data_IF_138437611307
#
_entry.id   IF_138437611307
#
_cell.length_a   1.000
_cell.length_b   1.000
_cell.length_c   1.000
_cell.angle_alpha   90.00
_cell.angle_beta   90.00
_cell.angle_gamma   90.00
#
_symmetry.space_group_name_H-M   'P 1'
#
loop_
_entity.id
_entity.type
_entity.pdbx_description
1 polymer ?
#
# COMPACT_ATOMS: atom_id res chain seq x y z
N UNK A 1 -2.11 58.36 9.68
CA UNK A 1 -3.30 57.71 8.84
C UNK A 1 -2.74 55.98 8.75
N UNK A 2 -3.53 55.49 9.10
CA UNK A 2 -3.90 54.23 9.19
C UNK A 2 -4.70 53.63 8.12
N UNK A 3 -4.32 53.05 7.27
CA UNK A 3 -5.08 52.43 6.12
C UNK A 3 -5.76 51.11 6.38
N UNK A 4 -6.61 50.53 7.00
CA UNK A 4 -7.30 49.29 6.93
C UNK A 4 -7.86 49.25 5.33
N UNK A 5 -7.17 47.82 5.37
CA UNK A 5 -7.76 46.92 4.13
C UNK A 5 -8.67 45.92 4.73
N UNK A 6 -9.45 45.71 4.50
CA UNK A 6 -10.04 44.34 5.03
C UNK A 6 -10.76 43.29 3.74
N UNK A 7 -9.81 42.30 3.64
CA UNK A 7 -10.43 42.01 2.33
C UNK A 7 -11.77 40.68 2.53
N UNK A 8 -12.34 41.06 1.66
CA UNK A 8 -13.94 39.79 1.68
C UNK A 8 -13.75 38.66 1.97
N UNK A 9 -13.93 38.25 2.52
CA UNK A 9 -13.76 36.47 3.03
C UNK A 9 -15.15 36.01 2.02
N UNK A 10 -14.96 35.61 1.08
CA UNK A 10 -15.53 34.85 0.35
C UNK A 10 -15.45 33.10 1.31
N UNK A 11 -16.25 32.91 1.88
CA UNK A 11 -16.60 31.26 2.81
C UNK A 11 -16.73 30.44 1.50
N UNK A 12 -15.93 30.01 1.03
CA UNK A 12 -16.30 28.94 -0.19
C UNK A 12 -16.77 27.46 0.84
N UNK A 13 -18.37 27.43 1.03
CA UNK A 13 -18.51 26.55 1.67
C UNK A 13 -18.32 24.72 0.47
N UNK A 14 -17.29 24.26 1.41
CA UNK A 14 -17.58 22.49 0.96
C UNK A 14 -18.54 22.23 0.82
N UNK A 15 -19.19 21.69 -0.98
CA UNK A 15 -19.96 21.29 -1.29
C UNK A 15 -19.87 19.60 -0.96
N UNK A 16 -20.14 19.36 0.23
CA UNK A 16 -20.02 17.01 0.49
C UNK A 16 -21.02 16.56 -0.46
N UNK A 17 -20.18 16.43 -1.50
CA UNK A 17 -20.93 14.69 -1.85
C UNK A 17 -20.75 13.48 -1.25
N UNK A 18 -21.63 13.17 -1.62
CA UNK A 18 -22.31 11.78 -0.70
C UNK A 18 -22.10 11.02 -1.70
N UNK A 19 -20.47 10.96 -2.02
CA UNK A 19 -20.04 9.35 -2.18
C UNK A 19 -20.00 8.37 -1.39
N UNK A 20 -20.47 7.21 -1.49
CA UNK A 20 -20.71 5.67 -0.78
C UNK A 20 -19.74 5.80 0.40
N UNK A 21 -20.09 5.18 1.58
CA UNK A 21 -19.77 5.25 2.66
C UNK A 21 -17.80 4.60 2.82
N UNK A 22 -17.04 5.11 1.96
CA UNK A 22 -15.53 4.70 1.43
C UNK A 22 -14.79 4.51 3.36
N UNK A 23 -14.76 3.27 3.40
CA UNK A 23 -14.18 2.85 4.79
C UNK A 23 -12.54 3.07 4.90
N UNK A 24 -12.78 4.04 3.66
CA UNK A 24 -10.95 4.70 3.71
C UNK A 24 -11.07 5.85 4.66
N UNK A 25 -9.95 5.77 4.96
CA UNK A 25 -9.65 7.13 6.08
C UNK A 25 -8.96 8.58 4.97
N UNK A 26 -9.67 9.15 4.70
CA UNK A 26 -9.02 10.55 3.98
C UNK A 26 -7.72 11.19 4.19
N UNK A 27 -7.80 11.35 5.72
CA UNK A 27 -6.85 12.16 6.42
C UNK A 27 -5.35 10.96 6.46
N UNK A 28 -5.33 9.67 6.55
CA UNK A 28 -4.37 8.80 6.23
C UNK A 28 -3.82 8.33 5.01
N UNK A 29 -4.87 8.85 3.94
CA UNK A 29 -4.74 8.63 2.17
C UNK A 29 -4.13 9.68 2.38
N UNK A 30 -4.45 10.60 2.49
CA UNK A 30 -3.70 12.32 2.55
C UNK A 30 -1.80 12.47 3.34
N UNK A 31 -2.22 11.78 4.71
CA UNK A 31 -0.58 11.30 5.12
C UNK A 31 0.06 11.50 3.91
N UNK A 32 -0.51 9.46 3.37
CA UNK A 32 0.30 8.75 3.15
C UNK A 32 1.11 9.56 1.47
N UNK A 33 0.06 10.35 1.13
CA UNK A 33 0.31 10.69 -0.42
C UNK A 33 0.84 12.05 -0.45
N UNK A 34 1.01 12.60 0.69
CA UNK A 34 1.83 13.58 0.82
C UNK A 34 2.76 13.78 1.81
N UNK A 35 3.56 12.70 2.40
CA UNK A 35 4.72 12.30 3.38
C UNK A 35 5.41 11.37 3.29
N UNK A 36 4.71 10.20 2.55
CA UNK A 36 4.98 8.70 2.53
C UNK A 36 5.08 8.06 3.59
N UNK A 37 4.43 8.39 4.92
CA UNK A 37 4.72 8.17 5.89
C UNK A 37 3.26 7.67 6.52
N UNK A 38 2.63 5.98 6.62
CA UNK A 38 1.86 6.07 7.01
C UNK A 38 1.75 4.61 8.29
N UNK A 39 2.87 4.68 8.68
CA UNK A 39 3.06 3.65 10.21
C UNK A 39 2.03 3.50 11.10
N UNK A 40 1.32 2.08 10.82
CA UNK A 40 -0.12 1.99 11.50
C UNK A 40 -0.88 2.63 11.46
N UNK A 41 -1.30 3.12 10.13
CA UNK A 41 -2.56 3.70 9.58
C UNK A 41 -3.37 2.66 9.33
N UNK A 42 -4.72 3.37 9.46
CA UNK A 42 -6.01 2.16 8.75
C UNK A 42 -6.41 3.27 7.49
N UNK A 43 -5.83 2.54 6.16
CA UNK A 43 -5.55 2.51 4.68
C UNK A 43 -7.25 1.18 4.14
N UNK A 44 -7.78 0.58 5.09
CA UNK A 44 -8.96 -0.50 4.08
C UNK A 44 -9.26 0.12 3.20
N UNK A 45 -9.85 -0.82 2.66
CA UNK A 45 -10.34 -0.33 1.34
C UNK A 45 -9.90 1.02 0.24
N UNK A 46 -8.69 1.21 0.40
CA UNK A 46 -8.23 2.39 0.07
C UNK A 46 -7.84 2.47 -1.26
N UNK A 47 -8.67 3.47 -2.38
CA UNK A 47 -8.16 3.72 -3.72
C UNK A 47 -6.80 4.58 -3.60
N UNK A 48 -5.92 3.30 -3.96
CA UNK A 48 -4.40 3.95 -4.45
C UNK A 48 -3.89 3.71 -5.79
N UNK A 49 -4.97 3.49 -6.78
CA UNK A 49 -4.64 2.97 -7.93
C UNK A 49 -3.61 4.10 -8.46
N UNK A 50 -2.31 3.29 -9.17
CA UNK A 50 -1.30 4.04 -9.46
C UNK A 50 -0.65 5.17 -8.57
N UNK A 51 -0.86 4.92 -7.38
CA UNK A 51 0.04 5.64 -6.42
C UNK A 51 1.49 6.02 -5.98
N UNK A 52 2.17 6.54 -6.23
CA UNK A 52 3.62 6.76 -5.97
C UNK A 52 3.98 6.83 -4.71
N UNK A 53 4.17 5.53 -4.53
CA UNK A 53 4.48 5.04 -2.83
C UNK A 53 6.36 4.38 -2.62
N UNK A 54 6.98 5.34 -3.47
CA UNK A 54 8.28 4.75 -3.47
C UNK A 54 8.95 4.96 -2.11
N UNK A 55 9.70 4.18 -1.42
CA UNK A 55 10.07 4.42 0.07
C UNK A 55 9.42 4.66 1.02
N UNK A 56 7.46 4.23 1.15
CA UNK A 56 6.99 4.55 2.03
C UNK A 56 7.29 4.08 2.56
N UNK A 57 6.55 4.72 4.05
CA UNK A 57 6.44 3.43 5.78
C UNK A 57 4.99 3.01 5.63
N UNK A 58 4.62 2.01 5.51
CA UNK A 58 3.27 1.65 5.80
C UNK A 58 4.09 0.42 6.71
N UNK A 59 4.62 0.60 7.59
CA UNK A 59 4.56 -0.90 8.58
C UNK A 59 3.35 -0.84 9.25
N UNK A 60 3.33 -1.83 9.86
CA UNK A 60 1.89 -2.58 10.69
C UNK A 60 0.62 -1.67 9.98
N UNK A 61 0.79 -0.97 8.87
CA UNK A 61 0.07 -0.31 8.21
C UNK A 61 -1.82 -1.15 7.72
N UNK A 62 -2.92 -1.19 8.22
CA UNK A 62 -3.96 -1.62 7.49
C UNK A 62 -4.36 -1.35 6.34
N UNK A 63 -4.04 -2.05 5.28
CA UNK A 63 -3.82 -2.19 3.47
C UNK A 63 -5.60 -3.21 3.10
N UNK A 64 -6.13 -3.61 4.13
CA UNK A 64 -6.89 -4.77 4.00
C UNK A 64 -7.88 -4.87 2.62
N UNK A 65 -7.89 -5.00 1.45
CA UNK A 65 -8.66 -4.88 0.47
C UNK A 65 -8.23 -3.61 -0.51
N UNK A 66 -7.05 -2.92 -0.04
CA UNK A 66 -6.79 -1.44 -0.67
C UNK A 66 -6.83 -2.26 -2.14
N UNK A 67 -7.12 -0.93 -2.95
CA UNK A 67 -6.62 -1.29 -4.50
C UNK A 67 -5.49 -0.58 -4.67
N UNK A 68 -4.35 -0.94 -5.07
CA UNK A 68 -3.24 -0.46 -5.16
C UNK A 68 -2.70 -0.91 -6.73
N UNK A 69 -3.82 -0.92 -7.83
CA UNK A 69 -3.32 -1.55 -9.53
C UNK A 69 -2.28 -0.51 -9.74
N UNK A 70 -1.48 -0.63 -10.14
CA UNK A 70 -0.73 -0.05 -11.25
C UNK A 70 0.65 0.92 -10.00
N UNK A 71 -0.09 0.59 -8.49
CA UNK A 71 1.17 1.78 -7.57
C UNK A 71 2.55 1.26 -8.10
N UNK A 72 3.11 2.06 -7.87
CA UNK A 72 5.06 1.88 -7.41
C UNK A 72 5.27 1.58 -6.28
N UNK A 73 5.50 0.58 -5.28
CA UNK A 73 5.76 0.42 -4.18
C UNK A 73 7.62 0.29 -3.91
N UNK A 74 8.21 0.64 -4.73
CA UNK A 74 9.43 0.45 -4.61
C UNK A 74 10.39 1.23 -3.38
N UNK A 75 11.41 0.17 -2.72
CA UNK A 75 11.75 0.27 -1.45
C UNK A 75 10.85 0.96 -0.41
N UNK A 76 9.59 0.34 -0.11
CA UNK A 76 8.74 0.43 0.55
C UNK A 76 8.91 -0.40 1.75
N UNK A 77 8.40 0.00 3.09
CA UNK A 77 8.30 -0.94 3.91
C UNK A 77 7.14 -1.07 4.52
N UNK A 78 6.85 -2.38 4.48
CA UNK A 78 5.56 -2.74 5.01
C UNK A 78 5.51 -4.00 5.86
N UNK A 79 6.64 -3.62 6.85
CA UNK A 79 7.07 -4.54 7.59
C UNK A 79 5.52 -5.08 8.30
N UNK A 80 5.03 -5.92 8.92
CA UNK A 80 3.71 -6.52 9.64
C UNK A 80 2.66 -5.27 9.38
N UNK A 81 2.59 -5.33 8.09
CA UNK A 81 1.31 -4.79 7.35
C UNK A 81 0.26 -5.36 6.93
N UNK A 82 -0.95 -5.49 7.08
CA UNK A 82 -2.37 -5.96 6.76
C UNK A 82 -3.12 -5.86 5.18
N UNK A 83 -2.08 -6.93 3.96
CA UNK A 83 -2.65 -6.52 2.90
C UNK A 83 -3.52 -7.51 2.49
N UNK A 84 -4.30 -8.61 3.11
CA UNK A 84 -5.37 -9.51 3.01
C UNK A 84 -6.72 -9.00 2.42
N UNK A 85 -6.47 -9.67 1.08
CA UNK A 85 -7.22 -9.19 -0.17
C UNK A 85 -6.93 -8.13 -0.90
N UNK A 86 -5.81 -7.16 -0.79
CA UNK A 86 -5.36 -5.93 -1.34
C UNK A 86 -5.42 -6.39 -2.75
N UNK A 87 -5.50 -5.53 -3.60
CA UNK A 87 -5.13 -5.58 -5.31
C UNK A 87 -4.16 -5.43 -5.98
N UNK A 88 -2.81 -5.48 -5.87
CA UNK A 88 -1.76 -5.43 -6.43
C UNK A 88 -1.56 -5.57 -7.59
N UNK A 89 -2.21 -5.71 -8.52
CA UNK A 89 -2.42 -6.22 -10.11
C UNK A 89 -1.33 -5.40 -10.78
N UNK A 90 -0.26 -5.27 -11.53
CA UNK A 90 0.23 -4.34 -12.36
C UNK A 90 1.16 -3.57 -11.66
N UNK A 91 1.12 -3.54 -9.79
CA UNK A 91 1.45 -3.02 -9.61
C UNK A 91 3.45 -3.52 -9.69
N UNK A 92 4.29 -2.34 -9.02
CA UNK A 92 6.10 -2.14 -8.78
C UNK A 92 6.44 -2.42 -7.54
N UNK A 93 6.97 -3.97 -6.90
CA UNK A 93 7.30 -3.98 -6.03
C UNK A 93 8.77 -4.73 -5.85
N UNK A 94 9.51 -3.83 -6.18
CA UNK A 94 11.22 -3.77 -6.01
C UNK A 94 11.89 -3.93 -5.12
N UNK A 95 12.80 -4.58 -4.04
CA UNK A 95 13.23 -3.85 -2.67
C UNK A 95 11.59 -3.78 -1.81
N UNK A 96 11.24 -4.44 -1.88
CA UNK A 96 9.64 -4.34 -0.74
C UNK A 96 10.23 -5.01 0.48
N UNK A 97 10.29 -4.13 1.54
CA UNK A 97 9.80 -5.43 2.87
C UNK A 97 8.42 -5.55 3.24
N UNK A 98 8.20 -6.89 2.77
CA UNK A 98 7.16 -7.68 3.68
C UNK A 98 6.80 -8.64 4.58
N UNK A 99 8.04 -8.48 5.35
CA UNK A 99 8.41 -9.13 6.97
C UNK A 99 7.36 -8.66 7.41
N UNK A 100 6.98 -10.15 8.14
CA UNK A 100 5.58 -10.90 8.62
C UNK A 100 4.56 -9.76 8.09
N UNK A 101 4.25 -9.51 6.85
CA UNK A 101 2.93 -9.23 6.50
C UNK A 101 1.90 -10.13 6.02
N UNK A 102 0.73 -9.59 6.52
CA UNK A 102 -0.26 -10.66 5.73
C UNK A 102 -0.78 -10.31 4.46
N UNK A 103 -0.11 -10.91 3.45
CA UNK A 103 -0.53 -11.20 1.80
C UNK A 103 -1.63 -12.33 1.35
N UNK A 104 -2.25 -12.76 2.60
CA UNK A 104 -3.31 -13.69 1.97
C UNK A 104 -4.56 -13.12 1.51
N UNK A 105 -4.48 -14.05 0.36
CA UNK A 105 -5.55 -13.47 -0.92
C UNK A 105 -5.04 -12.66 -1.95
N UNK A 106 -3.86 -11.69 -1.80
CA UNK A 106 -3.63 -10.64 -2.24
C UNK A 106 -3.59 -11.29 -3.65
N UNK A 107 -3.82 -10.51 -4.92
CA UNK A 107 -3.87 -10.18 -6.35
C UNK A 107 -2.83 -9.79 -6.75
N UNK A 108 -1.56 -10.35 -7.02
CA UNK A 108 -0.28 -9.81 -8.21
C UNK A 108 -0.41 -10.22 -9.33
N UNK A 109 -1.29 -10.20 -10.02
CA UNK A 109 -1.54 -10.34 -11.51
C UNK A 109 -0.79 -9.42 -12.15
N UNK A 110 -0.34 -9.84 -12.94
CA UNK A 110 0.58 -9.18 -14.21
C UNK A 110 1.85 -8.30 -13.14
N UNK A 111 1.96 -8.62 -11.96
CA UNK A 111 2.77 -7.54 -11.07
C UNK A 111 4.36 -8.08 -11.30
N UNK A 112 5.27 -7.01 -10.89
CA UNK A 112 7.06 -7.37 -11.13
C UNK A 112 7.13 -7.11 -9.42
N UNK A 113 7.78 -8.15 -9.11
CA UNK A 113 7.98 -8.40 -7.65
C UNK A 113 9.42 -8.60 -7.64
N UNK A 114 10.50 -8.24 -6.99
CA UNK A 114 12.03 -8.24 -7.75
C UNK A 114 12.55 -7.60 -5.79
N UNK A 115 13.55 -8.48 -5.95
CA UNK A 115 14.26 -8.70 -4.82
C UNK A 115 13.47 -8.05 -2.86
N UNK A 116 12.47 -8.51 -2.80
CA UNK A 116 11.45 -8.17 -2.03
C UNK A 116 11.54 -9.29 -0.99
N UNK A 117 11.59 -8.95 0.74
CA UNK A 117 11.76 -9.73 2.13
C UNK A 117 10.15 -10.11 1.88
N UNK A 118 9.90 -11.42 2.11
CA UNK A 118 8.17 -11.93 2.37
C UNK A 118 8.71 -12.70 3.56
N UNK A 119 10.02 -12.77 4.47
CA UNK A 119 10.27 -13.65 5.68
C UNK A 119 8.58 -13.43 6.57
N UNK A 120 8.61 -14.97 7.19
CA UNK A 120 7.12 -14.22 7.79
C UNK A 120 5.96 -14.05 7.72
N UNK A 121 5.98 -13.51 5.89
CA UNK A 121 4.56 -13.26 5.87
C UNK A 121 3.22 -14.43 5.69
N UNK A 122 2.35 -14.70 5.54
CA UNK A 122 1.57 -15.08 5.11
C UNK A 122 1.10 -15.22 3.67
N UNK A 123 0.74 -16.07 2.89
CA UNK A 123 0.66 -15.87 2.19
C UNK A 123 -0.72 -17.26 0.81
N UNK A 124 -1.04 -17.31 2.03
CA UNK A 124 -2.20 -17.96 1.30
C UNK A 124 -2.86 -17.21 0.17
N UNK A 125 -3.53 -18.44 -1.17
CA UNK A 125 -4.33 -17.73 -1.82
C UNK A 125 -4.13 -16.61 -2.36
N UNK A 126 -2.90 -16.71 -2.92
CA UNK A 126 -2.05 -15.75 -3.81
C UNK A 126 -2.52 -15.78 -5.14
N UNK A 127 -2.87 -15.01 -6.22
CA UNK A 127 -2.82 -14.91 -7.48
C UNK A 127 -1.49 -14.16 -7.88
N UNK A 128 -0.59 -15.20 -8.49
CA UNK A 128 0.57 -14.84 -9.22
C UNK A 128 0.29 -15.36 -10.81
N UNK A 129 -0.80 -15.16 -11.19
CA UNK A 129 -0.49 -15.45 -12.59
C UNK A 129 -0.01 -13.80 -13.44
N UNK A 130 0.92 -14.67 -14.12
CA UNK A 130 1.93 -13.33 -15.36
C UNK A 130 2.57 -12.45 -14.45
N UNK A 131 2.93 -12.92 -12.96
CA UNK A 131 3.45 -12.25 -12.55
C UNK A 131 5.67 -12.37 -12.68
N UNK A 132 6.02 -11.75 -12.68
CA UNK A 132 7.62 -11.53 -12.89
C UNK A 132 8.14 -11.62 -11.62
N UNK A 133 8.76 -12.65 -10.73
CA UNK A 133 9.25 -12.50 -9.32
C UNK A 133 10.42 -13.28 -9.65
N UNK A 134 11.29 -12.36 -8.78
CA UNK A 134 12.68 -13.08 -8.97
C UNK A 134 13.16 -12.20 -7.54
N UNK A 135 14.36 -13.20 -6.81
CA UNK A 135 14.81 -13.03 -6.33
C UNK A 135 13.96 -12.46 -4.44
N UNK A 136 12.87 -13.52 -4.69
CA UNK A 136 11.71 -13.24 -3.77
C UNK A 136 11.14 -14.64 -3.44
N UNK A 137 11.02 -14.52 -2.21
CA UNK A 137 10.16 -15.67 -1.82
C UNK A 137 8.88 -16.58 -2.03
N UNK A 138 8.12 -15.59 -3.39
CA UNK A 138 6.86 -16.21 -3.72
C UNK A 138 7.14 -16.85 -4.68
N UNK A 139 6.15 -18.15 -3.93
CA UNK A 139 5.78 -19.34 -5.37
C UNK A 139 6.60 -20.96 -4.87
N UNK A 140 7.72 -20.80 -4.06
CA UNK A 140 7.72 -21.91 -3.32
C UNK A 140 6.55 -22.86 -2.79
N UNK A 141 5.90 -23.54 -3.53
CA UNK A 141 5.21 -23.63 -2.85
C UNK A 141 4.96 -24.95 -1.20
N UNK A 142 4.05 -24.55 -0.09
CA UNK A 142 4.11 -24.76 0.67
C UNK A 142 4.83 -25.68 1.39
N UNK A 143 5.41 -25.73 2.45
CA UNK A 143 6.26 -26.55 3.04
C UNK A 143 8.01 -26.24 3.07
N UNK A 144 8.51 -25.88 4.07
CA UNK A 144 9.72 -25.35 4.34
C UNK A 144 11.20 -25.57 3.62
N UNK A 145 11.03 -24.45 2.67
CA UNK A 145 12.05 -23.65 1.31
C UNK A 145 11.93 -22.25 2.66
N UNK A 146 13.53 -22.53 2.90
CA UNK A 146 14.43 -21.66 4.28
C UNK A 146 14.34 -20.04 3.45
N UNK A 147 13.20 -19.73 3.35
CA UNK A 147 13.42 -18.01 2.94
C UNK A 147 14.54 -17.30 3.73
N UNK A 148 15.66 -17.07 2.96
CA UNK A 148 17.02 -16.32 4.07
C UNK A 148 16.24 -14.83 4.22
N UNK A 149 16.18 -14.57 5.59
CA UNK A 149 15.94 -13.39 6.31
C UNK A 149 17.12 -12.72 5.74
N UNK A 150 17.17 -11.63 4.75
CA UNK A 150 18.28 -10.38 4.46
C UNK A 150 17.62 -9.13 5.49
N UNK A 151 18.78 -9.44 6.14
CA UNK A 151 18.04 -8.05 7.69
C UNK A 151 19.76 -7.44 7.03
#
# INVERSE_FOLDING_TARGET
>A
MKTKILAALTLVAPLFFTGAVSANNPQHIQKLLSTGECQGCNLSGADLRGAHLIGADLRGANLQGANLEGANLEGADLTGANLAGANLKSAFATNVNFKNANLNGVNFTSATILDSNVHGASMNDLNITNAEIYNTGIGIGGDSSHIPDWD
#
